data_IF_246280047883
#
_entry.id   IF_246280047883
#
_cell.length_a   1.000
_cell.length_b   1.000
_cell.length_c   1.000
_cell.angle_alpha   90.00
_cell.angle_beta   90.00
_cell.angle_gamma   90.00
#
_symmetry.space_group_name_H-M   'P 1'
#
loop_
_entity.id
_entity.type
_entity.pdbx_description
1 polymer ?
#
# COMPACT_ATOMS: atom_id res chain seq x y z
N UNK A 1 -17.59 11.58 -14.01
CA UNK A 1 -15.89 12.03 -13.78
C UNK A 1 -15.54 10.68 -13.03
N UNK A 2 -14.42 10.29 -12.69
CA UNK A 2 -13.59 9.16 -13.01
C UNK A 2 -13.37 8.80 -11.51
N UNK A 3 -14.01 8.36 -10.28
CA UNK A 3 -13.79 7.91 -9.12
C UNK A 3 -12.51 7.00 -9.07
N UNK A 4 -12.28 6.53 -9.89
CA UNK A 4 -11.09 5.54 -9.98
C UNK A 4 -10.14 6.99 -10.25
N UNK A 5 -9.86 7.55 -11.45
CA UNK A 5 -8.78 8.31 -11.50
C UNK A 5 -8.32 9.74 -10.04
N UNK A 6 -9.40 9.80 -9.36
CA UNK A 6 -9.15 10.66 -8.73
C UNK A 6 -8.53 9.98 -7.26
N UNK A 7 -9.31 8.82 -7.09
CA UNK A 7 -8.37 7.43 -5.70
C UNK A 7 -6.79 7.50 -6.38
N UNK A 8 -7.12 7.55 -7.39
CA UNK A 8 -5.44 6.67 -8.12
C UNK A 8 -4.48 8.19 -7.92
N UNK A 9 -4.84 9.13 -7.86
CA UNK A 9 -4.66 10.92 -7.96
C UNK A 9 -4.29 11.53 -6.59
N UNK A 10 -5.24 11.01 -5.29
CA UNK A 10 -5.43 11.24 -4.42
C UNK A 10 -4.04 10.27 -3.22
N UNK A 11 -3.83 9.13 -3.57
CA UNK A 11 -2.97 8.70 -3.19
C UNK A 11 -1.69 8.21 -3.35
N UNK A 12 -0.94 9.19 -4.65
CA UNK A 12 0.25 9.15 -5.11
C UNK A 12 -0.01 10.65 -5.94
N UNK A 13 1.23 11.28 -6.06
CA UNK A 13 1.58 12.06 -7.79
C UNK A 13 2.20 11.37 -8.14
N UNK A 14 1.39 10.62 -9.00
CA UNK A 14 1.70 9.53 -10.38
C UNK A 14 0.53 10.00 -11.35
N UNK A 15 1.19 9.87 -12.67
CA UNK A 15 0.27 10.33 -13.75
C UNK A 15 -0.73 8.87 -13.96
N UNK A 16 -1.97 9.41 -14.11
CA UNK A 16 -2.80 8.61 -14.37
C UNK A 16 -2.75 7.00 -15.72
N UNK A 17 -2.26 5.85 -15.12
CA UNK A 17 -1.98 5.05 -16.53
C UNK A 17 -3.02 5.25 -17.33
N UNK A 18 -3.04 5.75 -18.78
CA UNK A 18 -3.81 5.51 -19.77
C UNK A 18 -4.29 4.08 -19.95
N UNK A 19 -5.56 3.92 -19.99
CA UNK A 19 -6.19 2.44 -20.69
C UNK A 19 -5.91 2.28 -22.03
N UNK A 20 -5.64 1.24 -22.36
CA UNK A 20 -5.46 0.81 -24.28
C UNK A 20 -6.39 -0.89 -24.30
N UNK A 21 -6.73 -1.01 -25.57
CA UNK A 21 -7.12 -1.69 -25.70
C UNK A 21 -5.90 -3.10 -26.59
N UNK A 22 -5.53 -4.20 -26.17
CA UNK A 22 -4.99 -5.03 -26.13
C UNK A 22 -5.75 -5.90 -27.52
N UNK A 23 -4.71 -6.81 -28.16
CA UNK A 23 -5.08 -7.32 -29.17
C UNK A 23 -5.83 -8.64 -29.25
N UNK A 24 -6.42 -9.12 -27.38
CA UNK A 24 -7.04 -9.77 -27.44
C UNK A 24 -8.46 -8.79 -26.90
N UNK A 25 -8.59 -7.48 -27.74
CA UNK A 25 -10.20 -6.74 -27.57
C UNK A 25 -10.19 -6.43 -25.78
N UNK A 26 -9.17 -7.00 -24.90
CA UNK A 26 -9.02 -6.31 -23.61
C UNK A 26 -8.93 -5.02 -23.07
N UNK A 27 -9.13 -4.51 -22.70
CA UNK A 27 -8.78 -2.94 -21.30
C UNK A 27 -7.24 -3.45 -20.51
N UNK A 28 -6.29 -2.77 -21.30
CA UNK A 28 -4.86 -3.09 -20.63
C UNK A 28 -4.58 -1.98 -20.13
N UNK A 29 -4.08 -1.84 -18.62
CA UNK A 29 -3.82 -1.32 -17.55
C UNK A 29 -2.18 -2.00 -17.30
N UNK A 30 -0.78 -1.09 -17.58
CA UNK A 30 -0.08 -1.38 -16.50
C UNK A 30 0.05 -1.06 -15.48
N UNK A 31 -0.01 -1.40 -14.55
CA UNK A 31 0.25 -0.80 -13.16
C UNK A 31 1.77 -1.89 -12.71
N UNK A 32 2.92 -0.67 -12.01
CA UNK A 32 4.18 -1.52 -11.65
C UNK A 32 3.72 -1.28 -10.38
N UNK A 33 3.15 -0.68 -9.62
CA UNK A 33 2.35 -0.20 -7.99
C UNK A 33 1.86 -1.97 -7.49
N UNK A 34 2.42 -2.45 -6.78
CA UNK A 34 1.72 -3.39 -5.86
C UNK A 34 0.70 -3.31 -4.77
N UNK A 35 0.53 -1.77 -4.54
CA UNK A 35 -0.52 -1.55 -4.14
C UNK A 35 -1.83 -1.38 -4.49
N UNK A 36 -1.32 -0.54 -5.73
CA UNK A 36 -2.63 -0.91 -6.60
C UNK A 36 -2.93 -1.80 -7.39
N UNK A 37 -2.19 -2.58 -7.67
CA UNK A 37 -2.50 -4.32 -8.24
C UNK A 37 -3.15 -4.73 -7.38
N UNK A 38 -3.41 -4.80 -5.96
CA UNK A 38 -4.09 -5.47 -4.57
C UNK A 38 -5.46 -4.53 -4.70
N UNK A 39 -5.44 -3.67 -4.89
CA UNK A 39 -6.93 -2.91 -4.62
C UNK A 39 -7.28 -3.10 -6.07
N UNK A 40 -7.10 -2.79 -7.47
CA UNK A 40 -7.85 -3.64 -8.35
C UNK A 40 -8.09 -4.74 -8.71
N UNK A 41 -7.39 -5.65 -7.68
CA UNK A 41 -7.69 -7.24 -7.33
C UNK A 41 -8.73 -7.03 -6.34
N UNK A 42 -9.24 -6.46 -5.84
CA UNK A 42 -10.29 -6.70 -4.55
C UNK A 42 -11.68 -6.00 -5.35
N UNK A 43 -11.06 -4.88 -5.96
CA UNK A 43 -12.31 -4.02 -6.33
C UNK A 43 -12.79 -5.22 -7.55
N UNK A 44 -12.20 -5.45 -8.03
CA UNK A 44 -12.60 -6.61 -9.28
C UNK A 44 -13.28 -7.56 -8.99
N UNK A 45 -12.98 -8.37 -7.76
CA UNK A 45 -13.59 -9.38 -6.79
C UNK A 45 -15.06 -8.65 -6.42
N UNK A 46 -14.91 -7.39 -5.60
CA UNK A 46 -15.94 -7.25 -4.83
C UNK A 46 -17.43 -6.57 -5.65
N UNK A 47 -17.05 -6.22 -6.86
CA UNK A 47 -17.86 -5.88 -8.09
C UNK A 47 -17.81 -6.70 -9.67
N UNK A 48 -17.25 -8.70 -9.05
CA UNK A 48 -17.88 -9.29 -10.08
C UNK A 48 -17.58 -9.36 -11.09
N UNK A 49 -16.46 -7.99 -11.51
CA UNK A 49 -16.15 -8.14 -12.82
C UNK A 49 -15.63 -8.91 -13.80
N UNK A 50 -15.87 -9.57 -15.02
CA UNK A 50 -15.00 -10.31 -15.59
C UNK A 50 -13.16 -9.79 -15.87
N UNK A 51 -12.19 -10.99 -15.28
CA UNK A 51 -11.04 -10.54 -15.57
C UNK A 51 -10.01 -11.66 -15.92
N UNK A 52 -8.83 -11.24 -16.58
CA UNK A 52 -8.21 -12.12 -17.04
C UNK A 52 -7.53 -13.02 -16.27
N UNK A 53 -7.87 -14.88 -15.55
CA UNK A 53 -7.25 -15.01 -14.88
C UNK A 53 -5.50 -15.15 -14.44
N UNK A 54 -5.15 -15.52 -15.89
CA UNK A 54 -3.58 -15.73 -15.88
C UNK A 54 -2.15 -14.94 -15.31
N UNK A 55 -3.32 -13.47 -15.51
CA UNK A 55 -2.52 -12.60 -15.00
C UNK A 55 -2.58 -11.81 -13.50
N UNK A 56 -3.69 -12.82 -13.25
CA UNK A 56 -4.60 -12.02 -11.61
C UNK A 56 -3.74 -13.17 -10.47
N UNK A 57 -3.90 -14.42 -10.79
CA UNK A 57 -3.21 -15.41 -10.24
C UNK A 57 -1.82 -15.09 -9.07
N UNK A 58 -0.89 -13.84 -10.21
CA UNK A 58 0.30 -13.83 -9.84
C UNK A 58 0.44 -12.57 -8.89
N UNK A 59 -0.83 -11.86 -8.66
CA UNK A 59 -1.12 -10.84 -7.66
C UNK A 59 -1.54 -11.33 -6.30
N UNK A 60 -0.61 -10.93 -5.49
CA UNK A 60 -0.84 -11.64 -3.88
C UNK A 60 -1.10 -9.95 -3.19
N UNK A 61 -2.50 -10.81 -2.80
CA UNK A 61 -3.34 -9.11 -2.13
C UNK A 61 -2.61 -8.89 -0.53
N UNK A 62 -2.34 -10.42 0.07
CA UNK A 62 -1.88 -10.49 1.50
C UNK A 62 -0.47 -10.32 1.48
N UNK A 63 0.38 -10.20 0.01
CA UNK A 63 2.01 -9.98 0.46
C UNK A 63 1.93 -8.52 1.06
N UNK A 64 2.67 -8.49 2.24
CA UNK A 64 2.77 -6.65 2.86
C UNK A 64 4.25 -6.88 2.63
N UNK A 65 4.46 -5.99 1.36
CA UNK A 65 6.13 -5.35 1.35
C UNK A 65 6.50 -4.98 2.30
N UNK A 66 8.13 -4.97 2.53
CA UNK A 66 8.93 -4.82 3.58
C UNK A 66 8.77 -2.89 3.67
N UNK A 67 8.23 -2.20 2.30
CA UNK A 67 8.07 -0.62 2.40
C UNK A 67 6.86 -0.21 2.67
N UNK A 68 5.61 -0.95 2.73
CA UNK A 68 4.29 -1.48 3.31
C UNK A 68 4.77 -1.39 4.46
N UNK A 69 5.14 -2.38 4.87
CA UNK A 69 5.26 -2.76 6.30
C UNK A 69 6.14 -1.43 7.37
N UNK A 70 6.88 -0.67 6.56
CA UNK A 70 7.71 -0.24 7.36
C UNK A 70 7.00 1.45 7.47
N UNK A 71 5.78 1.47 6.23
CA UNK A 71 4.64 2.80 6.46
C UNK A 71 4.11 2.34 7.62
N UNK A 72 3.40 1.19 7.87
CA UNK A 72 2.93 0.59 9.21
C UNK A 72 3.54 0.83 10.00
N UNK A 73 4.63 0.82 9.99
CA UNK A 73 5.23 0.42 11.77
C UNK A 73 6.02 2.23 11.66
N UNK A 74 6.15 2.87 11.05
CA UNK A 74 6.46 4.28 11.58
C UNK A 74 4.79 4.84 11.58
N UNK A 75 3.38 4.95 10.82
CA UNK A 75 2.41 4.79 11.61
C UNK A 75 2.00 4.47 12.84
N UNK A 76 1.89 3.36 13.53
CA UNK A 76 2.19 3.01 14.73
C UNK A 76 2.78 3.41 15.92
N UNK A 77 4.63 3.46 15.36
CA UNK A 77 5.24 4.64 16.29
C UNK A 77 4.66 5.97 16.60
N UNK A 78 4.60 6.48 15.54
CA UNK A 78 3.63 7.86 15.94
C UNK A 78 2.23 7.87 16.60
N UNK A 79 1.73 6.81 16.39
CA UNK A 79 0.31 6.71 16.65
C UNK A 79 0.90 6.49 18.93
N UNK A 80 1.45 5.63 18.94
CA UNK A 80 2.09 5.35 20.47
C UNK A 80 2.68 6.20 20.74
N UNK A 81 3.85 7.15 20.27
CA UNK A 81 3.88 8.17 20.68
C UNK A 81 3.54 9.30 21.07
N UNK A 82 1.84 9.71 20.44
CA UNK A 82 0.78 10.54 20.72
C UNK A 82 0.56 10.24 21.84
N UNK A 83 0.17 8.53 22.55
CA UNK A 83 -0.48 8.54 23.63
C UNK A 83 1.15 8.21 24.42
N UNK A 84 1.75 9.04 24.61
CA UNK A 84 2.34 9.34 25.53
C UNK A 84 3.72 7.96 25.85
N UNK A 85 3.67 6.86 25.22
CA UNK A 85 4.35 5.42 25.30
C UNK A 85 5.69 5.77 25.11
N UNK A 86 6.06 4.79 26.18
CA UNK A 86 8.26 5.03 26.01
C UNK A 86 8.27 4.58 24.63
N UNK A 87 9.62 4.44 24.51
CA UNK A 87 10.35 3.91 23.15
C UNK A 87 10.45 2.32 23.55
N UNK A 88 10.70 1.57 25.23
CA UNK A 88 11.02 0.54 25.60
C UNK A 88 9.30 0.38 25.38
N UNK A 89 8.30 0.51 25.78
CA UNK A 89 6.78 -0.10 25.75
C UNK A 89 6.67 -0.24 24.08
N UNK A 90 7.28 0.68 23.33
CA UNK A 90 6.65 0.36 21.88
C UNK A 90 7.28 -0.47 21.20
N UNK A 91 8.77 -0.74 21.78
CA UNK A 91 9.71 -1.60 21.19
C UNK A 91 8.66 -3.53 21.84
N UNK A 92 8.07 -3.50 23.15
CA UNK A 92 7.90 -4.39 23.18
C UNK A 92 6.29 -4.93 22.64
N UNK A 93 5.38 -3.55 22.55
CA UNK A 93 4.34 -3.64 21.57
C UNK A 93 4.38 -4.42 20.45
N UNK A 94 5.17 -3.86 19.48
CA UNK A 94 5.45 -3.61 18.13
C UNK A 94 6.44 -4.84 17.99
N UNK A 95 7.22 -5.49 18.74
CA UNK A 95 7.95 -6.62 19.02
C UNK A 95 9.56 -6.38 17.72
N UNK A 96 10.04 -4.88 17.84
CA UNK A 96 11.19 -4.35 16.97
C UNK A 96 11.87 -4.25 18.19
N UNK A 97 12.98 -4.26 17.28
CA UNK A 97 14.40 -3.78 17.90
C UNK A 97 14.22 -2.18 18.85
N UNK A 98 14.85 -1.94 19.61
CA UNK A 98 14.70 -0.38 20.14
C UNK A 98 15.60 0.43 19.36
N UNK A 99 16.75 -0.09 18.94
CA UNK A 99 17.41 0.75 17.73
C UNK A 99 16.99 0.94 16.43
N UNK A 100 16.00 0.17 16.00
CA UNK A 100 14.78 0.26 14.70
C UNK A 100 13.86 1.52 15.17
N UNK A 101 12.79 1.32 16.45
CA UNK A 101 12.53 2.35 16.80
C UNK A 101 13.08 3.85 16.79
N UNK A 102 14.16 3.59 17.59
CA UNK A 102 15.23 5.20 17.59
C UNK A 102 15.32 5.85 16.20
N UNK A 103 15.77 5.13 15.32
CA UNK A 103 16.17 5.27 14.27
C UNK A 103 14.86 5.80 13.02
N UNK A 104 13.29 5.16 13.46
CA UNK A 104 12.05 5.66 12.87
C UNK A 104 11.83 7.12 13.05
N UNK A 105 12.04 7.41 14.68
CA UNK A 105 11.53 8.71 15.57
C UNK A 105 12.56 9.28 15.00
N UNK A 106 14.28 9.37 14.57
CA UNK A 106 14.87 9.77 13.88
C UNK A 106 15.07 10.53 12.88
N UNK A 107 14.46 9.61 11.45
CA UNK A 107 14.51 9.83 10.31
C UNK A 107 13.17 10.38 10.31
N UNK A 108 12.14 10.35 10.90
CA UNK A 108 10.96 10.66 10.68
C UNK A 108 10.12 12.20 11.52
N UNK A 109 11.29 12.84 11.95
CA UNK A 109 10.72 14.10 12.99
C UNK A 109 9.59 13.49 13.62
N UNK A 110 9.55 12.36 14.22
CA UNK A 110 8.47 12.10 15.27
C UNK A 110 8.63 12.77 16.43
N UNK A 111 9.81 13.55 16.65
CA UNK A 111 10.10 13.84 18.06
C UNK A 111 11.30 15.01 18.26
#
# INVERSE_FOLDING_TARGET
MNFFAKHLENQVQCATPIAKINTQGYALLCISNNIHQKFLKNFIKEHNLPAMVRKWVNIDEYLISRYEQARINISNVKKLLENNKSQKEISLILKLSAGCISQIIKKNNLK
#
